data_IF_028135597789
#
_entry.id   IF_028135597789
#
_cell.length_a   1.000
_cell.length_b   1.000
_cell.length_c   1.000
_cell.angle_alpha   90.00
_cell.angle_beta   90.00
_cell.angle_gamma   90.00
#
_symmetry.space_group_name_H-M   'P 1'
#
loop_
_entity.id
_entity.type
_entity.pdbx_description
1 polymer ?
#
# COMPACT_ATOMS: atom_id res chain seq x y z
N UNK A 1 -23.83 21.66 -48.70
CA UNK A 1 -23.10 22.62 -47.29
C UNK A 1 -23.25 21.21 -46.53
N UNK A 2 -24.45 20.94 -46.19
CA UNK A 2 -24.79 19.73 -45.15
C UNK A 2 -24.12 18.45 -45.60
N UNK A 3 -24.20 18.06 -46.56
CA UNK A 3 -23.51 16.54 -47.74
C UNK A 3 -21.81 16.56 -47.58
N UNK A 4 -21.27 18.12 -48.03
CA UNK A 4 -19.77 17.78 -48.00
C UNK A 4 -19.20 17.76 -46.67
N UNK A 5 -19.90 18.35 -45.82
CA UNK A 5 -19.23 18.18 -44.26
C UNK A 5 -19.59 16.62 -43.75
N UNK A 6 -20.68 16.62 -43.98
CA UNK A 6 -20.91 14.71 -44.06
C UNK A 6 -19.27 13.92 -44.83
N UNK A 7 -19.63 14.21 -46.09
CA UNK A 7 -18.38 13.17 -46.77
C UNK A 7 -16.97 13.39 -45.77
N UNK A 8 -16.72 14.76 -45.50
CA UNK A 8 -15.23 14.90 -44.92
C UNK A 8 -15.17 14.49 -43.38
N UNK A 9 -15.97 14.64 -42.69
CA UNK A 9 -16.21 13.31 -41.75
C UNK A 9 -16.55 12.09 -41.80
N UNK A 10 -17.21 11.55 -42.34
CA UNK A 10 -16.68 10.19 -43.04
C UNK A 10 -15.11 10.02 -43.30
N UNK A 11 -14.74 10.51 -44.39
CA UNK A 11 -13.47 10.13 -44.60
C UNK A 11 -12.30 10.30 -43.72
N UNK A 12 -12.13 11.10 -42.61
CA UNK A 12 -11.81 11.42 -41.37
C UNK A 12 -12.02 10.16 -40.39
N UNK A 13 -12.93 9.60 -40.49
CA UNK A 13 -13.51 8.14 -39.58
C UNK A 13 -13.08 7.28 -39.90
N UNK A 14 -12.85 6.96 -41.31
CA UNK A 14 -12.93 5.49 -42.13
C UNK A 14 -11.82 4.76 -41.43
N UNK A 15 -10.42 5.82 -41.32
CA UNK A 15 -9.35 4.88 -40.65
C UNK A 15 -9.12 4.41 -39.33
N UNK A 16 -10.33 4.61 -38.59
CA UNK A 16 -10.60 4.45 -37.32
C UNK A 16 -11.11 2.55 -36.64
N UNK A 17 -11.87 2.72 -38.33
CA UNK A 17 -12.43 1.18 -38.76
C UNK A 17 -11.13 -0.22 -38.99
N UNK A 18 -11.34 -0.97 -38.23
CA UNK A 18 -10.11 -1.93 -38.12
C UNK A 18 -9.96 -3.14 -39.50
N UNK A 19 -11.18 -3.01 -40.50
CA UNK A 19 -10.99 -3.44 -41.71
C UNK A 19 -10.74 -2.71 -42.53
N UNK A 20 -11.27 -1.55 -42.61
CA UNK A 20 -10.86 -0.61 -43.73
C UNK A 20 -9.76 0.14 -43.82
N UNK A 21 -9.72 0.54 -42.27
CA UNK A 21 -8.44 1.28 -42.43
C UNK A 21 -6.62 0.66 -42.94
N UNK A 22 -6.82 -1.06 -43.09
CA UNK A 22 -5.30 -1.05 -43.80
C UNK A 22 -5.28 -1.47 -45.10
N UNK A 23 -6.72 -1.25 -45.98
CA UNK A 23 -6.81 -1.45 -47.12
C UNK A 23 -6.49 0.15 -48.04
N UNK A 24 -6.89 1.25 -47.23
CA UNK A 24 -6.57 2.72 -47.64
C UNK A 24 -5.58 3.27 -47.20
N UNK A 25 -4.79 2.42 -45.93
CA UNK A 25 -3.61 3.21 -45.31
C UNK A 25 -2.19 4.21 -46.34
N UNK A 26 -2.30 4.19 -47.59
CA UNK A 26 -1.74 5.12 -48.32
C UNK A 26 -2.33 6.64 -48.98
N UNK A 27 -4.24 6.54 -48.61
CA UNK A 27 -5.00 7.51 -49.25
C UNK A 27 -5.41 8.05 -48.04
N UNK A 28 -5.86 8.10 -47.21
CA UNK A 28 -6.40 8.28 -45.93
C UNK A 28 -5.57 8.77 -44.85
N UNK A 29 -5.69 9.81 -43.78
CA UNK A 29 -5.09 10.52 -43.28
C UNK A 29 -4.87 9.59 -42.32
N UNK A 30 -3.57 9.71 -41.75
CA UNK A 30 -2.55 8.78 -40.74
C UNK A 30 -3.39 8.56 -39.74
N UNK A 31 -3.82 9.87 -38.78
CA UNK A 31 -4.19 9.58 -37.98
C UNK A 31 -5.86 8.59 -37.33
N UNK A 32 -5.37 8.06 -36.52
CA UNK A 32 -6.53 6.98 -36.26
C UNK A 32 -7.03 8.19 -34.94
N UNK A 33 -8.17 7.82 -35.02
CA UNK A 33 -9.26 8.50 -33.43
C UNK A 33 -8.93 7.50 -32.54
N UNK A 34 -8.20 8.14 -31.14
CA UNK A 34 -7.94 7.43 -30.10
C UNK A 34 -9.31 7.52 -29.34
N UNK A 35 -9.92 6.09 -29.15
CA UNK A 35 -11.32 5.86 -28.59
C UNK A 35 -10.74 5.62 -27.47
N UNK A 36 -11.55 6.41 -26.18
CA UNK A 36 -11.48 6.27 -24.83
C UNK A 36 -11.57 4.65 -24.42
N UNK A 37 -11.55 4.56 -23.53
CA UNK A 37 -11.72 3.42 -22.64
C UNK A 37 -12.99 2.74 -22.82
N UNK A 38 -14.01 3.26 -22.39
CA UNK A 38 -15.47 3.22 -23.03
C UNK A 38 -15.81 2.69 -24.25
N UNK A 39 -15.18 3.05 -25.47
CA UNK A 39 -15.55 2.49 -26.79
C UNK A 39 -14.59 1.75 -27.13
N UNK A 40 -13.35 1.36 -26.70
CA UNK A 40 -12.45 0.56 -26.74
C UNK A 40 -12.11 -1.16 -26.10
N UNK A 41 -13.41 -0.97 -25.12
CA UNK A 41 -13.98 -1.72 -23.93
C UNK A 41 -12.44 -2.02 -22.88
N UNK A 42 -12.91 -1.99 -21.09
CA UNK A 42 -11.49 -2.11 -20.62
C UNK A 42 -12.07 -2.19 -19.22
N UNK A 43 -11.77 -2.67 -18.50
CA UNK A 43 -11.81 -2.10 -17.21
C UNK A 43 -10.86 -1.34 -16.63
N UNK A 44 -11.79 -0.03 -15.61
CA UNK A 44 -10.92 0.08 -14.19
C UNK A 44 -11.32 0.27 -13.30
N UNK A 45 -10.43 -0.13 -12.36
CA UNK A 45 -10.62 -0.74 -11.28
C UNK A 45 -9.80 0.28 -10.01
N UNK A 46 -10.70 0.58 -8.78
CA UNK A 46 -9.44 1.35 -8.03
C UNK A 46 -10.07 0.36 -6.85
N UNK A 47 -8.11 0.22 -6.11
CA UNK A 47 -8.16 -0.75 -5.43
C UNK A 47 -7.46 -0.35 -3.72
N UNK A 48 -8.44 -0.25 -2.38
CA UNK A 48 -7.68 0.22 -1.33
C UNK A 48 -6.91 -0.36 -1.01
N UNK A 49 -5.63 -0.23 -0.43
CA UNK A 49 -5.00 -0.84 0.57
C UNK A 49 -4.97 -0.23 1.89
N UNK A 50 -5.57 -1.16 2.78
CA UNK A 50 -5.54 -1.26 4.10
C UNK A 50 -3.86 -1.27 4.97
N UNK A 51 -3.92 0.37 4.74
CA UNK A 51 -2.59 0.54 5.61
C UNK A 51 -2.27 0.70 7.02
N UNK A 52 -3.91 0.85 8.00
CA UNK A 52 -4.21 0.37 8.77
C UNK A 52 -3.70 -0.79 9.73
N UNK A 53 -4.18 -2.11 8.70
CA UNK A 53 -3.43 -3.51 9.16
C UNK A 53 -2.09 -3.31 9.28
N UNK A 54 -1.36 -3.01 7.86
CA UNK A 54 -0.08 -3.23 7.92
C UNK A 54 0.68 -2.20 9.04
N UNK A 55 0.02 -1.25 9.73
CA UNK A 55 0.60 -0.62 10.87
C UNK A 55 0.53 -1.25 11.75
N UNK A 56 -0.40 -2.08 11.84
CA UNK A 56 -1.11 -2.96 13.22
C UNK A 56 -0.22 -4.44 12.93
N UNK A 57 -0.09 -5.35 11.68
CA UNK A 57 1.08 -6.34 11.61
C UNK A 57 2.55 -6.14 12.11
N UNK A 58 2.80 -4.33 11.66
CA UNK A 58 4.71 -3.89 12.30
C UNK A 58 4.60 -3.94 13.43
N UNK A 59 3.45 -3.83 14.44
CA UNK A 59 3.44 -3.35 15.64
C UNK A 59 3.74 -4.62 16.37
N UNK A 60 2.94 -5.39 15.96
CA UNK A 60 2.52 -6.92 16.72
C UNK A 60 3.71 -8.14 16.60
N UNK A 61 4.91 -7.46 15.23
CA UNK A 61 6.01 -7.82 14.98
C UNK A 61 7.03 -7.40 15.90
N UNK A 62 7.01 -6.10 15.96
CA UNK A 62 8.05 -5.01 17.02
C UNK A 62 7.82 -5.76 18.40
N UNK A 63 6.31 -5.75 18.75
CA UNK A 63 5.98 -6.27 20.43
C UNK A 63 6.84 -8.24 20.27
N UNK A 64 6.84 -8.69 19.28
CA UNK A 64 7.61 -10.18 19.31
C UNK A 64 9.37 -10.34 19.30
N UNK A 65 9.50 -8.86 18.94
CA UNK A 65 11.00 -8.95 18.69
C UNK A 65 11.43 -8.09 20.06
N UNK A 66 10.82 -7.05 20.67
CA UNK A 66 10.66 -6.89 21.95
C UNK A 66 11.06 -7.96 23.09
N UNK A 67 9.94 -8.48 22.63
CA UNK A 67 9.83 -10.48 23.84
C UNK A 67 10.96 -11.22 23.26
N UNK A 68 11.42 -11.49 22.37
CA UNK A 68 12.90 -11.79 21.71
C UNK A 68 14.07 -11.14 22.86
N UNK A 69 14.64 -10.19 22.45
CA UNK A 69 15.60 -9.36 22.63
C UNK A 69 15.93 -9.37 24.39
N UNK A 70 14.14 -8.98 24.97
CA UNK A 70 14.53 -9.08 26.46
C UNK A 70 14.17 -10.30 27.19
N UNK A 71 14.10 -11.47 26.15
CA UNK A 71 14.67 -12.60 26.91
C UNK A 71 15.98 -13.24 26.48
N UNK A 72 16.49 -12.79 25.73
CA UNK A 72 18.31 -12.92 25.73
C UNK A 72 18.87 -12.43 26.77
N UNK A 73 18.23 -11.08 26.93
CA UNK A 73 18.86 -10.31 28.15
C UNK A 73 18.26 -10.55 30.00
N UNK A 74 17.44 -12.37 29.59
CA UNK A 74 17.14 -12.78 30.91
C UNK A 74 15.69 -12.04 31.34
N UNK A 75 15.18 -11.38 30.97
CA UNK A 75 13.73 -10.25 31.10
C UNK A 75 12.93 -10.65 31.03
N UNK A 76 11.98 -10.68 31.18
CA UNK A 76 10.67 -11.29 31.11
C UNK A 76 9.39 -10.36 30.67
N UNK A 77 8.90 -10.52 29.37
CA UNK A 77 8.04 -8.95 29.01
C UNK A 77 7.00 -9.99 28.45
N UNK A 78 5.83 -9.73 29.01
CA UNK A 78 4.43 -10.48 28.96
C UNK A 78 3.29 -9.88 28.05
N UNK A 79 2.86 -10.41 27.66
CA UNK A 79 1.66 -9.97 26.67
C UNK A 79 1.57 -8.66 25.71
N UNK A 80 3.00 -8.72 24.41
CA UNK A 80 2.69 -8.07 23.63
C UNK A 80 1.47 -8.38 22.53
N UNK A 81 0.48 -7.06 22.43
CA UNK A 81 -0.37 -7.44 21.91
C UNK A 81 -1.02 -5.96 21.41
N UNK A 82 -1.63 -6.02 20.24
CA UNK A 82 -2.04 -4.79 19.75
C UNK A 82 -3.23 -4.36 20.01
N UNK A 83 -3.42 -3.07 20.36
CA UNK A 83 -5.01 -2.37 20.90
C UNK A 83 -4.82 -0.96 19.84
N UNK A 84 -6.42 -1.57 19.42
CA UNK A 84 -6.90 -1.00 18.20
C UNK A 84 -5.74 -1.26 17.16
N UNK A 85 -5.33 -0.32 16.05
CA UNK A 85 -4.85 -0.77 15.14
C UNK A 85 -3.38 0.09 14.87
N UNK A 86 -3.14 0.87 16.47
CA UNK A 86 -1.77 2.26 16.38
C UNK A 86 -1.28 1.60 17.53
N UNK A 87 -1.22 0.65 18.54
CA UNK A 87 -0.75 0.99 19.90
C UNK A 87 -0.56 -0.83 20.13
N UNK A 88 0.69 -0.61 20.81
CA UNK A 88 0.78 -2.08 21.42
C UNK A 88 1.12 -1.73 22.41
N UNK A 89 0.58 -2.84 23.36
CA UNK A 89 0.92 -3.27 24.47
C UNK A 89 1.57 -4.54 24.91
N UNK A 90 2.67 -4.17 26.29
CA UNK A 90 3.01 -4.72 27.00
C UNK A 90 3.20 -4.86 28.32
N UNK A 91 3.33 -5.78 29.10
CA UNK A 91 4.08 -5.82 30.51
C UNK A 91 5.09 -6.43 30.87
N UNK A 92 6.16 -5.70 31.87
CA UNK A 92 7.17 -6.08 32.70
C UNK A 92 6.55 -6.47 34.15
N UNK A 93 6.74 -7.50 34.33
CA UNK A 93 6.15 -8.41 35.96
C UNK A 93 7.41 -7.72 37.01
N UNK A 94 8.99 -7.64 36.63
CA UNK A 94 9.75 -7.56 37.43
C UNK A 94 10.11 -6.15 37.82
N UNK A 95 9.71 -5.04 38.13
CA UNK A 95 9.71 -3.67 37.97
C UNK A 95 11.54 -3.13 38.48
N UNK A 96 12.05 -4.32 38.69
CA UNK A 96 14.29 -4.23 38.63
C UNK A 96 14.44 -4.01 37.56
N UNK A 97 13.55 -4.79 36.47
CA UNK A 97 14.30 -4.85 35.09
C UNK A 97 14.52 -4.05 34.41
N UNK A 98 13.61 -3.00 34.53
CA UNK A 98 13.18 -1.52 34.06
C UNK A 98 13.71 -1.16 33.23
N UNK A 99 15.11 -0.53 33.76
CA UNK A 99 16.24 0.44 32.91
C UNK A 99 16.92 -0.49 32.07
N UNK A 100 17.07 -1.48 32.21
CA UNK A 100 17.36 -2.91 31.72
C UNK A 100 16.99 -2.73 29.60
N UNK A 101 14.89 -2.90 30.48
CA UNK A 101 14.30 -3.14 29.05
C UNK A 101 14.26 -1.63 28.35
N UNK A 102 14.33 -0.15 29.11
CA UNK A 102 14.59 1.25 28.70
C UNK A 102 15.44 1.22 27.56
N UNK A 103 16.53 0.58 28.00
CA UNK A 103 18.28 0.48 27.40
C UNK A 103 17.68 -0.08 25.82
N UNK A 104 17.13 -1.51 26.20
CA UNK A 104 16.59 -2.13 24.64
C UNK A 104 15.88 -1.30 23.99
N UNK A 105 14.67 -0.73 24.22
CA UNK A 105 13.63 0.18 23.96
C UNK A 105 14.79 0.99 23.05
N UNK A 106 15.18 1.99 23.43
CA UNK A 106 15.93 2.99 23.11
C UNK A 106 17.08 2.61 22.09
N UNK A 107 17.79 1.71 22.17
CA UNK A 107 18.51 1.18 21.48
C UNK A 107 17.97 0.22 20.11
N UNK A 108 17.06 -0.47 20.03
CA UNK A 108 16.20 -1.42 19.09
C UNK A 108 15.58 -1.06 18.73
N UNK A 109 14.44 -0.29 18.67
CA UNK A 109 13.32 0.28 18.75
C UNK A 109 12.92 1.91 18.61
N UNK A 110 14.28 2.26 18.22
CA UNK A 110 13.95 4.28 18.07
C UNK A 110 13.07 4.90 17.34
N UNK A 111 12.06 4.21 16.66
CA UNK A 111 11.15 4.32 15.75
C UNK A 111 9.71 4.29 16.42
N UNK A 112 9.43 3.41 18.22
CA UNK A 112 8.42 3.17 18.74
C UNK A 112 8.74 4.54 19.57
N UNK A 113 7.65 5.38 19.84
CA UNK A 113 7.30 6.12 20.75
C UNK A 113 6.83 5.01 21.55
N UNK A 114 7.68 5.52 23.38
CA UNK A 114 7.31 4.51 24.48
C UNK A 114 6.91 5.55 25.21
N UNK A 115 5.35 4.83 25.75
CA UNK A 115 4.64 6.13 26.82
C UNK A 115 5.60 5.87 28.40
N UNK A 116 5.12 6.54 29.55
CA UNK A 116 5.39 6.41 30.81
C UNK A 116 4.89 4.51 30.89
N UNK A 117 5.65 3.62 31.67
CA UNK A 117 5.14 3.03 32.10
C UNK A 117 4.12 3.09 33.19
N UNK A 118 2.99 2.43 33.48
CA UNK A 118 1.58 2.78 34.58
C UNK A 118 2.18 1.28 35.12
N UNK A 119 1.71 1.56 36.56
CA UNK A 119 2.12 0.67 37.53
C UNK A 119 1.13 0.20 37.61
N UNK A 120 0.68 -1.70 37.95
CA UNK A 120 -0.66 -2.38 38.05
C UNK A 120 -0.25 -3.53 38.85
N UNK A 121 -0.95 -4.38 38.85
CA UNK A 121 -1.06 -5.27 39.86
C UNK A 121 -0.01 -6.38 39.00
N UNK A 122 0.30 -6.79 38.03
CA UNK A 122 0.97 -7.43 36.95
C UNK A 122 2.08 -7.20 36.82
N UNK A 123 2.53 -5.65 37.42
CA UNK A 123 3.86 -5.07 37.30
C UNK A 123 3.80 -3.63 36.56
N UNK A 124 4.35 -3.30 35.62
CA UNK A 124 4.60 -2.36 34.69
C UNK A 124 4.02 -2.50 33.47
N UNK A 125 3.01 -1.70 33.05
CA UNK A 125 2.16 -2.02 31.47
C UNK A 125 2.78 -0.50 31.18
N UNK A 126 3.48 -0.99 29.88
CA UNK A 126 3.43 -0.30 28.66
C UNK A 126 2.92 -0.36 28.04
N UNK A 127 2.68 1.26 26.78
CA UNK A 127 2.29 1.59 25.67
C UNK A 127 2.68 2.24 24.73
N UNK A 128 3.32 1.67 23.42
CA UNK A 128 4.36 2.14 23.03
C UNK A 128 3.41 2.06 21.45
N UNK A 129 3.55 3.11 20.46
CA UNK A 129 3.61 3.52 19.25
C UNK A 129 4.51 4.16 18.30
N UNK A 130 4.20 3.63 16.71
CA UNK A 130 4.81 4.11 16.01
C UNK A 130 4.82 6.03 15.46
N UNK A 131 6.20 6.39 15.56
CA UNK A 131 6.37 7.92 15.53
C UNK A 131 5.64 8.35 13.93
N UNK A 132 5.20 9.12 13.58
CA UNK A 132 4.45 9.46 12.57
C UNK A 132 5.30 9.19 11.05
N UNK A 133 6.66 9.59 11.34
CA UNK A 133 7.40 9.18 10.11
C UNK A 133 7.29 7.87 9.85
N UNK A 134 7.74 7.00 11.10
CA UNK A 134 7.27 5.46 10.77
C UNK A 134 6.55 4.90 10.24
N UNK A 135 5.08 5.41 10.51
CA UNK A 135 3.64 5.09 10.19
C UNK A 135 3.84 5.63 8.62
N UNK A 136 4.28 6.29 8.23
CA UNK A 136 4.35 7.17 6.36
C UNK A 136 5.08 5.92 5.49
N UNK A 137 6.10 5.68 6.85
CA UNK A 137 6.97 4.67 6.05
C UNK A 137 5.92 3.43 5.54
N UNK A 138 5.70 3.07 6.72
CA UNK A 138 5.15 1.56 6.43
C UNK A 138 3.71 1.64 5.39
N UNK A 139 3.09 2.76 5.16
CA UNK A 139 1.70 3.10 4.62
C UNK A 139 2.26 2.92 3.37
N UNK A 140 3.55 3.72 2.60
CA UNK A 140 4.20 3.90 1.41
C UNK A 140 5.26 2.26 0.94
N UNK A 141 5.76 1.63 1.88
CA UNK A 141 5.73 0.46 1.66
C UNK A 141 4.75 -0.93 1.38
N UNK A 142 3.61 -0.34 2.38
CA UNK A 142 2.45 -1.12 1.80
C UNK A 142 1.73 -0.81 0.44
N UNK A 143 1.39 0.52 0.31
CA UNK A 143 1.70 0.97 -1.51
C UNK A 143 2.34 -0.12 -2.48
N UNK A 144 3.61 0.25 -2.13
CA UNK A 144 4.39 -0.53 -3.21
C UNK A 144 4.86 -1.64 -3.09
N UNK A 145 4.30 -2.89 -1.95
CA UNK A 145 4.26 -3.95 -2.13
C UNK A 145 2.80 -4.52 -2.58
N UNK A 146 1.61 -3.96 -2.58
CA UNK A 146 0.26 -3.94 -3.11
C UNK A 146 0.36 -3.52 -4.73
N UNK A 147 0.98 -2.66 -4.91
CA UNK A 147 1.30 -2.44 -6.47
C UNK A 147 2.29 -3.40 -7.36
N UNK A 148 3.14 -3.70 -7.03
CA UNK A 148 4.41 -5.16 -7.07
C UNK A 148 3.21 -6.15 -7.19
N UNK A 149 2.10 -6.67 -6.14
CA UNK A 149 2.00 -7.74 -6.04
C UNK A 149 0.66 -7.68 -7.13
N UNK A 150 0.03 -6.28 -7.79
CA UNK A 150 -0.98 -6.61 -8.49
C UNK A 150 -0.25 -6.56 -10.20
N UNK A 151 1.09 -5.80 -10.28
CA UNK A 151 1.30 -6.29 -11.59
C UNK A 151 1.86 -7.47 -11.92
N UNK A 152 2.76 -8.07 -10.77
CA UNK A 152 2.63 -9.75 -10.93
C UNK A 152 1.46 -10.41 -11.53
N UNK A 153 0.32 -10.08 -11.13
CA UNK A 153 -0.65 -11.21 -11.15
C UNK A 153 -1.70 -10.67 -12.15
N UNK A 154 -1.10 -9.40 -12.70
CA UNK A 154 -1.96 -9.20 -14.11
C UNK A 154 -0.88 -9.77 -15.21
N UNK A 155 0.56 -9.53 -15.16
CA UNK A 155 1.69 -9.96 -15.96
C UNK A 155 1.47 -11.46 -16.02
N UNK A 156 0.84 -12.26 -15.06
CA UNK A 156 0.30 -13.83 -15.34
C UNK A 156 -0.77 -14.15 -16.21
N UNK A 157 -1.55 -12.81 -16.23
CA UNK A 157 -2.91 -12.98 -17.34
C UNK A 157 -2.45 -12.92 -18.68
N UNK A 158 -1.63 -12.57 -18.79
CA UNK A 158 -0.50 -11.67 -19.95
C UNK A 158 -1.40 -10.59 -21.05
N UNK A 159 -2.10 -9.88 -19.81
CA UNK A 159 -2.68 -8.80 -20.15
C UNK A 159 -2.07 -7.67 -20.95
N UNK A 160 -1.98 -7.16 -22.18
CA UNK A 160 -1.54 -6.31 -22.83
C UNK A 160 -1.37 -4.52 -22.34
N UNK A 161 -0.27 -3.99 -21.67
CA UNK A 161 -0.03 -2.73 -21.14
C UNK A 161 -1.08 -2.49 -20.30
N UNK A 162 -1.22 -2.88 -19.19
CA UNK A 162 -2.12 -2.38 -18.00
C UNK A 162 -0.92 -1.48 -17.53
N UNK A 163 -2.23 -0.08 -17.43
CA UNK A 163 -1.77 1.12 -16.86
C UNK A 163 -2.11 0.90 -15.21
N UNK A 164 -1.07 1.08 -14.16
CA UNK A 164 -1.13 0.72 -13.09
C UNK A 164 -0.80 1.69 -11.93
N UNK A 165 -1.52 2.78 -11.46
CA UNK A 165 -1.20 3.84 -10.96
C UNK A 165 -1.10 4.03 -8.94
N UNK A 166 -0.29 4.59 -8.47
CA UNK A 166 -1.07 4.97 -7.17
C UNK A 166 -2.01 6.11 -7.17
N UNK A 167 -2.89 6.31 -6.37
CA UNK A 167 -3.84 7.11 -6.33
C UNK A 167 -3.61 8.21 -4.60
N UNK A 168 -4.67 9.24 -4.47
CA UNK A 168 -4.51 9.48 -3.37
C UNK A 168 -4.96 8.44 -2.44
N UNK A 169 -5.40 8.64 -1.11
CA UNK A 169 -5.84 7.81 -0.30
C UNK A 169 -5.47 6.28 -0.11
N UNK A 170 -4.31 6.13 -0.61
CA UNK A 170 -3.92 4.55 -0.31
C UNK A 170 -5.01 3.87 -1.60
N UNK A 171 -4.95 4.08 -2.60
CA UNK A 171 -5.79 3.16 -3.27
C UNK A 171 -4.44 2.72 -4.83
N UNK A 172 -4.73 2.39 -5.12
CA UNK A 172 -4.40 1.60 -6.56
C UNK A 172 -5.17 1.75 -7.61
N UNK A 173 -4.72 2.56 -8.85
CA UNK A 173 -5.90 2.39 -10.00
C UNK A 173 -5.11 1.33 -11.10
N UNK A 174 -6.19 0.94 -11.89
CA UNK A 174 -5.62 -0.19 -12.74
C UNK A 174 -6.67 0.21 -14.16
N UNK A 175 -5.84 0.13 -14.92
CA UNK A 175 -6.69 0.41 -16.31
C UNK A 175 -6.64 -0.56 -17.41
#
# INVERSE_FOLDING_TARGET
VALLVFGLCLVYALPSVPYIGTALENVLPSKKINLGLDLKGGIHLTLGVDVAKAVSNSLALAGQDIRRLAKDEKIVVLHPRVVGNDKLEFALPRVDDEAKLQEILQKNFPQLNVGEPRRTEAGLRYVAEFRPEEISRIEDMALDQALRTIRNRIDQFGVAEPDIRKQEGNRIQVQ
#
